data_IF_729844458387
#
_entry.id   IF_729844458387
#
_cell.length_a   1.000
_cell.length_b   1.000
_cell.length_c   1.000
_cell.angle_alpha   90.00
_cell.angle_beta   90.00
_cell.angle_gamma   90.00
#
_symmetry.space_group_name_H-M   'P 1'
#
loop_
_entity.id
_entity.type
_entity.pdbx_description
1 polymer ?
#
# COMPACT_ATOMS: atom_id res chain seq x y z
N UNK A 1 12.21 7.56 9.95
CA UNK A 1 11.64 7.18 8.37
C UNK A 1 10.24 6.15 8.90
N UNK A 2 9.42 6.65 8.09
CA UNK A 2 7.86 5.92 8.11
C UNK A 2 7.61 5.04 6.92
N UNK A 3 7.07 4.39 7.36
CA UNK A 3 6.51 2.92 6.65
C UNK A 3 5.19 3.10 6.25
N UNK A 4 4.46 3.08 5.06
CA UNK A 4 3.47 2.86 4.24
C UNK A 4 3.71 1.99 3.62
N UNK A 5 2.29 0.97 3.83
CA UNK A 5 1.81 -0.16 3.37
C UNK A 5 0.76 0.19 2.46
N UNK A 6 0.69 -0.08 0.82
CA UNK A 6 -0.61 -0.10 0.33
C UNK A 6 -1.02 -1.35 0.13
N UNK A 7 -1.95 -2.05 0.47
CA UNK A 7 -2.56 -3.57 0.76
C UNK A 7 -4.40 -3.42 0.36
N UNK A 8 -4.88 -4.30 -0.04
CA UNK A 8 -5.96 -4.99 -0.06
C UNK A 8 -6.24 -6.58 -0.89
N UNK A 9 -7.15 -7.50 -0.67
CA UNK A 9 -6.73 -8.73 -1.08
C UNK A 9 -7.72 -8.39 -2.10
N UNK A 10 -8.15 -7.62 -2.79
CA UNK A 10 -8.90 -7.71 -4.30
C UNK A 10 -8.01 -7.13 -5.19
N UNK A 11 -7.63 -8.01 -5.94
CA UNK A 11 -6.51 -7.02 -7.40
C UNK A 11 -7.02 -6.09 -8.31
N UNK A 12 -6.61 -5.33 -9.00
CA UNK A 12 -7.29 -4.28 -9.99
C UNK A 12 -7.87 -3.01 -9.43
N UNK A 13 -7.76 -2.68 -7.35
CA UNK A 13 -8.20 -1.87 -7.10
C UNK A 13 -7.26 -0.64 -7.46
N UNK A 14 -5.76 -0.46 -7.45
CA UNK A 14 -4.64 0.11 -7.98
C UNK A 14 -3.69 0.40 -7.00
N UNK A 15 -3.33 -0.61 -6.38
CA UNK A 15 -2.61 -0.44 -5.54
C UNK A 15 -0.96 -0.30 -5.75
N UNK A 16 -0.43 -0.85 -6.86
CA UNK A 16 0.92 -0.78 -7.42
C UNK A 16 0.22 0.94 -7.98
N UNK A 17 -0.55 1.53 -9.26
CA UNK A 17 -0.91 2.32 -9.15
C UNK A 17 -0.56 3.32 -8.32
N UNK A 18 -0.92 3.46 -6.86
CA UNK A 18 -0.86 4.01 -5.56
C UNK A 18 0.40 4.31 -5.21
N UNK A 19 0.91 3.18 -5.17
CA UNK A 19 2.53 2.71 -4.99
C UNK A 19 3.63 3.78 -5.36
N UNK A 20 3.61 3.56 -6.82
CA UNK A 20 4.31 4.41 -7.88
C UNK A 20 4.23 6.16 -8.08
N UNK A 21 2.66 6.35 -7.89
CA UNK A 21 2.51 7.84 -7.62
C UNK A 21 2.94 8.23 -6.32
N UNK A 22 2.77 7.44 -5.61
CA UNK A 22 3.54 8.25 -4.03
C UNK A 22 4.63 8.37 -3.99
N UNK A 23 5.45 7.07 -4.20
CA UNK A 23 6.81 7.28 -4.56
C UNK A 23 7.84 8.25 -5.06
N UNK A 24 7.08 8.31 -6.50
CA UNK A 24 7.45 9.76 -7.49
C UNK A 24 7.47 10.46 -6.80
N UNK A 25 5.97 11.19 -6.17
CA UNK A 25 5.80 12.52 -5.36
C UNK A 25 6.21 12.62 -3.98
N UNK A 26 6.95 11.90 -3.56
CA UNK A 26 7.68 11.51 -2.00
C UNK A 26 9.07 12.32 -2.78
N UNK A 27 9.78 11.41 -3.49
CA UNK A 27 10.90 11.75 -4.14
C UNK A 27 11.03 13.37 -4.91
N UNK A 28 9.79 13.70 -5.52
CA UNK A 28 9.69 14.80 -5.81
C UNK A 28 9.75 16.23 -4.72
N UNK A 29 8.92 15.58 -3.88
CA UNK A 29 9.06 16.60 -2.90
C UNK A 29 10.36 16.74 -1.41
N UNK A 30 11.53 15.92 -2.33
CA UNK A 30 12.44 15.61 -1.44
C UNK A 30 12.74 14.69 -0.15
N UNK A 31 11.66 13.93 -0.06
CA UNK A 31 12.15 12.67 0.68
C UNK A 31 12.69 11.57 -0.15
N UNK A 32 13.47 11.48 1.08
CA UNK A 32 14.83 9.84 0.52
C UNK A 32 13.37 8.62 0.49
N UNK A 33 12.75 8.07 -0.50
CA UNK A 33 12.03 7.61 -0.47
C UNK A 33 13.01 5.88 -1.12
N UNK A 34 11.83 5.08 -0.37
CA UNK A 34 12.70 3.24 -0.75
C UNK A 34 10.80 2.77 -1.21
N UNK A 35 11.04 1.68 -2.25
CA UNK A 35 9.91 0.99 -2.47
C UNK A 35 10.17 -0.40 -2.38
N UNK A 36 9.42 -1.35 -2.00
CA UNK A 36 9.31 -2.71 -1.73
C UNK A 36 8.15 -3.05 -2.83
N UNK A 37 8.55 -4.04 -3.67
CA UNK A 37 7.14 -4.33 -4.12
C UNK A 37 6.98 -6.05 -4.07
N UNK A 38 5.71 -7.03 -3.18
CA UNK A 38 5.70 -7.98 -2.64
C UNK A 38 4.79 -8.45 -3.68
N UNK A 39 4.10 -7.93 -4.58
CA UNK A 39 4.27 -9.37 -6.09
C UNK A 39 4.85 -9.75 -6.93
N UNK A 40 5.25 -10.94 -6.60
CA UNK A 40 6.23 -11.50 -7.33
C UNK A 40 5.93 -12.02 -8.64
N UNK A 41 4.69 -11.36 -8.65
CA UNK A 41 4.44 -12.35 -10.10
C UNK A 41 4.24 -11.65 -11.04
N UNK A 42 3.77 -10.69 -10.92
CA UNK A 42 3.57 -9.42 -12.06
C UNK A 42 4.26 -8.13 -11.77
N UNK A 43 5.19 -7.96 -10.81
CA UNK A 43 6.53 -7.15 -10.09
C UNK A 43 6.53 -5.87 -11.38
N UNK A 44 4.92 -5.21 -11.12
CA UNK A 44 4.57 -3.94 -11.97
C UNK A 44 5.14 -3.08 -10.89
N UNK A 45 5.39 -2.99 -9.55
CA UNK A 45 6.09 -1.48 -9.00
C UNK A 45 7.22 -1.50 -9.42
N UNK A 46 8.24 -2.71 -9.27
CA UNK A 46 9.75 -2.93 -10.14
C UNK A 46 9.56 -2.74 -11.47
N UNK A 47 8.63 -3.43 -12.26
CA UNK A 47 9.29 -3.02 -13.54
C UNK A 47 9.11 -1.21 -14.02
N UNK A 48 8.29 -0.29 -13.38
CA UNK A 48 8.12 0.80 -13.55
C UNK A 48 8.93 1.19 -13.10
N UNK A 49 10.19 1.10 -11.79
CA UNK A 49 11.02 1.84 -11.12
C UNK A 49 12.20 1.52 -11.97
N UNK A 50 12.05 -0.23 -12.76
CA UNK A 50 13.16 0.05 -13.57
C UNK A 50 13.16 0.82 -14.95
N UNK A 51 11.86 1.13 -15.27
CA UNK A 51 11.76 1.79 -16.37
C UNK A 51 12.33 3.14 -16.40
N UNK A 52 11.63 3.90 -15.33
CA UNK A 52 12.44 5.57 -14.84
C UNK A 52 14.06 5.49 -14.50
N UNK A 53 14.15 4.28 -14.43
CA UNK A 53 16.15 4.37 -13.77
C UNK A 53 16.56 4.77 -15.30
N UNK A 54 16.34 3.72 -16.47
CA UNK A 54 16.54 3.76 -18.17
C UNK A 54 16.08 4.69 -18.92
N UNK A 55 15.24 5.55 -17.91
CA UNK A 55 14.95 6.52 -18.78
C UNK A 55 15.50 8.34 -17.80
N UNK A 56 16.56 7.92 -16.82
CA UNK A 56 17.15 8.73 -16.39
C UNK A 56 16.17 9.73 -15.61
N UNK A 57 15.33 9.18 -15.37
CA UNK A 57 13.94 9.95 -14.28
C UNK A 57 14.32 9.70 -12.97
N UNK A 58 14.14 10.93 -12.21
CA UNK A 58 14.49 11.13 -10.69
C UNK A 58 13.34 9.99 -9.84
N UNK A 59 13.52 9.06 -9.55
CA UNK A 59 13.28 8.01 -8.78
C UNK A 59 13.20 7.32 -7.51
N UNK A 60 11.96 6.92 -6.48
CA UNK A 60 12.55 6.02 -5.46
C UNK A 60 13.13 4.36 -5.35
N UNK A 61 14.36 4.83 -4.52
CA UNK A 61 15.00 3.68 -4.31
C UNK A 61 14.28 2.39 -4.48
N UNK A 62 14.70 1.48 -5.42
CA UNK A 62 13.85 0.12 -5.34
C UNK A 62 14.67 -0.98 -4.54
N UNK A 63 13.86 -1.64 -3.35
CA UNK A 63 14.07 -2.66 -2.25
C UNK A 63 13.75 -3.66 -3.07
N UNK A 64 14.63 -4.77 -2.93
CA UNK A 64 14.14 -6.08 -3.70
C UNK A 64 14.21 -6.95 -2.39
N UNK A 65 13.28 -7.79 -2.26
CA UNK A 65 13.32 -8.89 -1.68
C UNK A 65 13.43 -10.24 -2.32
N UNK A 66 14.38 -10.77 -1.94
CA UNK A 66 14.95 -11.63 -2.54
C UNK A 66 14.24 -13.13 -2.30
N UNK A 67 14.15 -14.08 -3.05
CA UNK A 67 13.61 -15.53 -2.79
C UNK A 67 14.82 -16.41 -2.54
N UNK A 68 14.57 -17.28 -1.28
CA UNK A 68 15.35 -18.17 -0.86
C UNK A 68 15.40 -19.11 -1.76
N UNK A 69 16.69 -19.98 -1.42
CA UNK A 69 17.05 -20.59 -2.95
C UNK A 69 16.27 -21.80 -2.92
N UNK A 70 15.09 -22.40 -1.40
CA UNK A 70 13.97 -23.06 -1.79
C UNK A 70 12.74 -22.60 -2.48
N UNK A 71 12.42 -21.44 -2.29
CA UNK A 71 11.55 -20.92 -2.86
C UNK A 71 11.58 -20.42 -4.62
N UNK A 72 12.76 -19.97 -5.17
CA UNK A 72 13.53 -19.94 -6.46
C UNK A 72 13.37 -21.40 -6.83
N UNK A 73 13.24 -22.68 -6.42
CA UNK A 73 13.70 -24.01 -6.76
C UNK A 73 11.93 -24.72 -7.07
N UNK A 74 11.28 -24.26 -6.37
CA UNK A 74 9.91 -25.13 -5.79
C UNK A 74 8.98 -24.07 -5.63
N UNK A 75 9.16 -23.04 -6.79
CA UNK A 75 7.77 -21.91 -6.81
C UNK A 75 6.77 -22.31 -5.19
N UNK A 76 7.32 -22.27 -3.83
CA UNK A 76 6.36 -22.61 -2.83
C UNK A 76 6.50 -20.57 -2.49
N UNK A 77 4.92 -20.77 -2.32
CA UNK A 77 4.89 -19.69 -1.15
C UNK A 77 5.68 -19.76 -0.12
N UNK A 78 5.90 -18.43 0.63
CA UNK A 78 6.90 -18.42 1.64
C UNK A 78 6.11 -18.99 2.73
N UNK A 79 6.91 -19.72 3.58
CA UNK A 79 6.02 -20.15 4.73
C UNK A 79 7.02 -19.28 6.09
N UNK A 80 7.79 -18.19 6.26
CA UNK A 80 8.19 -17.30 6.75
C UNK A 80 8.11 -15.64 6.75
N UNK A 81 7.41 -15.55 8.08
CA UNK A 81 7.45 -14.47 8.12
C UNK A 81 8.98 -14.00 9.22
N UNK A 82 9.02 -12.43 8.90
CA UNK A 82 10.27 -11.90 9.48
C UNK A 82 11.24 -11.98 8.94
N UNK A 83 10.90 -11.57 7.19
CA UNK A 83 11.34 -11.04 6.15
C UNK A 83 11.67 -10.03 5.71
N UNK A 84 10.74 -9.10 6.20
CA UNK A 84 10.47 -7.52 5.68
C UNK A 84 11.17 -6.85 6.78
N UNK A 85 10.94 -7.33 7.96
CA UNK A 85 11.98 -6.24 9.09
C UNK A 85 13.19 -6.19 8.98
N UNK A 86 14.18 -7.12 8.66
CA UNK A 86 15.62 -6.50 8.23
C UNK A 86 15.44 -5.84 7.10
N UNK A 87 14.94 -5.64 6.29
CA UNK A 87 14.80 -4.46 4.64
C UNK A 87 14.44 -3.52 5.57
N UNK A 88 13.26 -2.86 6.37
CA UNK A 88 13.04 -1.86 6.68
C UNK A 88 13.87 -1.36 7.84
N UNK A 89 14.73 -2.09 8.88
CA UNK A 89 15.74 -2.27 9.42
C UNK A 89 16.65 -1.49 8.80
N UNK A 90 17.32 -1.99 7.62
CA UNK A 90 18.27 -1.58 7.27
C UNK A 90 18.00 -0.33 6.00
N UNK A 91 17.16 0.30 5.99
CA UNK A 91 16.31 1.30 4.82
C UNK A 91 16.37 2.70 6.07
N UNK A 92 15.89 2.10 7.40
CA UNK A 92 15.97 3.28 8.38
C UNK A 92 17.33 3.53 8.45
N UNK A 93 18.31 2.44 8.97
CA UNK A 93 19.97 2.53 9.22
C UNK A 93 20.46 3.70 8.21
N UNK A 94 19.82 3.55 7.07
CA UNK A 94 20.46 3.79 5.57
C UNK A 94 20.09 5.39 5.47
N UNK A 95 19.50 5.81 6.63
CA UNK A 95 18.56 7.21 6.64
C UNK A 95 17.66 7.99 5.44
N UNK A 96 16.66 6.61 4.97
CA UNK A 96 15.61 7.27 4.39
C UNK A 96 14.14 7.59 5.30
N UNK A 97 13.77 8.41 4.26
CA UNK A 97 12.48 9.07 5.34
C UNK A 97 11.15 8.20 5.35
N UNK A 98 11.10 7.54 4.05
CA UNK A 98 9.89 6.88 3.63
C UNK A 98 10.21 5.45 2.66
N UNK A 99 8.98 4.53 3.51
CA UNK A 99 9.35 3.23 2.53
C UNK A 99 7.74 3.12 2.26
N UNK A 100 7.51 2.56 0.97
CA UNK A 100 6.35 2.61 0.77
C UNK A 100 6.47 0.95 0.15
N UNK A 101 5.70 0.12 0.77
CA UNK A 101 5.42 -1.41 0.57
C UNK A 101 4.27 -1.73 -0.04
N UNK A 102 4.08 -1.97 -1.60
CA UNK A 102 3.40 -2.23 -2.12
C UNK A 102 3.11 -4.25 -2.21
N UNK A 103 1.90 -4.20 -2.05
CA UNK A 103 1.52 -5.62 -1.43
C UNK A 103 0.43 -6.41 -2.68
N UNK A 104 1.18 -7.60 -2.71
CA UNK A 104 0.28 -8.38 -3.51
C UNK A 104 -1.24 -8.79 -3.34
N UNK A 105 -1.76 -9.48 -3.67
CA UNK A 105 -3.24 -10.12 -3.48
C UNK A 105 -3.50 -11.05 -2.97
N UNK A 106 -2.40 -12.06 -2.79
CA UNK A 106 -2.38 -13.47 -3.05
C UNK A 106 -1.38 -14.03 -1.84
N UNK A 107 -0.53 -13.20 -1.29
CA UNK A 107 0.17 -13.58 -0.20
C UNK A 107 -0.12 -13.35 1.28
N UNK A 108 -0.77 -13.81 1.82
CA UNK A 108 -1.20 -13.37 3.32
C UNK A 108 0.00 -13.24 4.50
N UNK A 109 0.63 -13.92 4.23
CA UNK A 109 2.16 -13.82 5.68
C UNK A 109 2.57 -12.52 4.62
N UNK A 110 3.07 -12.34 3.89
CA UNK A 110 3.66 -11.13 3.55
C UNK A 110 3.22 -9.80 3.84
N UNK A 111 1.38 -9.75 3.70
CA UNK A 111 0.98 -8.72 3.54
C UNK A 111 0.40 -8.59 5.02
N UNK A 112 0.81 -9.64 6.18
CA UNK A 112 0.03 -9.67 7.29
C UNK A 112 1.66 -9.14 8.07
N UNK A 113 3.16 -9.49 7.70
CA UNK A 113 4.42 -8.93 8.04
C UNK A 113 4.48 -7.26 7.55
N UNK A 114 3.71 -6.78 6.20
CA UNK A 114 4.08 -5.42 6.35
C UNK A 114 3.13 -4.71 7.13
N UNK A 115 1.79 -5.17 7.35
CA UNK A 115 1.17 -4.69 8.13
C UNK A 115 1.30 -4.23 9.86
N UNK A 116 1.79 -5.12 10.01
CA UNK A 116 2.89 -5.64 11.22
C UNK A 116 3.79 -3.95 11.42
N UNK A 117 4.54 -4.13 10.61
CA UNK A 117 5.65 -2.88 10.41
C UNK A 117 5.01 -1.41 9.83
N UNK A 118 3.68 -1.04 9.52
CA UNK A 118 3.61 -0.29 8.95
C UNK A 118 2.93 0.94 10.24
N UNK A 119 3.13 1.82 9.58
CA UNK A 119 3.08 3.30 10.69
C UNK A 119 1.35 3.75 9.77
N UNK A 120 1.45 3.66 8.53
CA UNK A 120 0.03 3.64 8.03
C UNK A 120 -0.48 2.41 6.78
N UNK A 121 -1.43 2.12 6.94
CA UNK A 121 -1.88 1.63 6.29
C UNK A 121 -2.93 2.25 4.57
N UNK A 122 -2.66 2.09 3.42
CA UNK A 122 -3.49 2.23 2.49
C UNK A 122 -4.62 1.31 1.77
N UNK A 123 -5.52 1.27 1.98
CA UNK A 123 -6.58 0.45 1.09
C UNK A 123 -7.27 1.07 -0.12
N UNK A 124 -6.49 1.10 -1.08
CA UNK A 124 -7.49 1.32 -2.36
C UNK A 124 -8.32 0.93 -2.79
N UNK A 125 -9.97 1.19 -3.00
CA UNK A 125 -11.17 0.79 -3.05
C UNK A 125 -11.47 1.46 -4.06
N UNK A 126 -12.26 0.70 -5.46
CA UNK A 126 -12.69 1.07 -6.19
C UNK A 126 -14.16 1.62 -6.12
N UNK A 127 -15.74 2.33 -6.53
CA UNK A 127 -16.50 2.65 -6.49
C UNK A 127 -17.26 1.19 -7.36
N UNK A 128 -17.19 0.17 -6.38
CA UNK A 128 -18.03 -1.10 -6.49
C UNK A 128 -18.07 -1.60 -5.83
N UNK A 129 -19.89 -2.34 -5.38
CA UNK A 129 -20.25 -3.21 -4.64
C UNK A 129 -19.20 -4.98 -4.27
N UNK A 130 -18.44 -5.51 -4.99
CA UNK A 130 -17.59 -6.11 -5.10
C UNK A 130 -15.92 -6.00 -4.35
N UNK A 131 -15.58 -4.83 -4.77
CA UNK A 131 -14.78 -3.78 -3.67
C UNK A 131 -15.35 -3.94 -2.18
N UNK A 132 -16.07 -3.43 -1.95
CA UNK A 132 -16.78 -3.29 -0.62
C UNK A 132 -17.08 -4.40 0.11
N UNK A 133 -17.57 -5.76 -0.99
CA UNK A 133 -17.74 -6.99 -0.09
C UNK A 133 -16.14 -7.87 0.36
N UNK A 134 -15.38 -7.33 -0.59
CA UNK A 134 -14.16 -7.87 -0.53
C UNK A 134 -13.04 -7.36 0.75
N UNK A 135 -13.48 -6.41 1.12
CA UNK A 135 -13.17 -5.35 2.17
C UNK A 135 -14.08 -5.96 3.75
N UNK A 136 -15.06 -5.96 3.78
CA UNK A 136 -16.08 -5.72 4.59
C UNK A 136 -17.28 -6.96 4.82
N UNK A 137 -16.95 -7.99 4.20
CA UNK A 137 -18.31 -8.78 3.84
C UNK A 137 -18.34 -9.84 5.41
N UNK A 138 -19.10 -9.54 6.22
CA UNK A 138 -19.54 -10.78 7.53
C UNK A 138 -18.96 -12.04 7.22
N UNK A 139 -18.05 -12.29 8.22
CA UNK A 139 -17.52 -13.51 8.29
C UNK A 139 -19.16 -14.56 7.95
N UNK A 140 -18.82 -15.88 7.80
CA UNK A 140 -20.23 -16.91 7.62
C UNK A 140 -20.64 -16.50 6.07
N UNK A 141 -20.71 -15.62 5.86
CA UNK A 141 -21.92 -14.98 4.73
C UNK A 141 -21.16 -15.83 3.13
N UNK A 142 -22.28 -16.43 2.23
CA UNK A 142 -21.96 -17.05 1.38
C UNK A 142 -20.51 -16.94 0.31
N UNK A 143 -20.72 -15.13 0.48
CA UNK A 143 -19.54 -14.17 -0.83
C UNK A 143 -18.79 -14.06 0.07
N UNK A 144 -18.93 -14.49 1.19
CA UNK A 144 -17.01 -13.91 2.05
C UNK A 144 -15.55 -14.72 1.46
N UNK A 145 -14.87 -14.26 1.77
CA UNK A 145 -13.72 -14.77 1.29
C UNK A 145 -12.87 -15.67 3.25
N UNK A 146 -12.59 -16.63 2.62
CA UNK A 146 -12.04 -17.17 4.17
C UNK A 146 -11.41 -16.37 5.01
N UNK A 147 -10.40 -15.56 4.75
CA UNK A 147 -10.09 -14.80 5.08
C UNK A 147 -10.70 -13.31 5.15
N UNK A 148 -11.10 -12.37 5.82
CA UNK A 148 -11.82 -11.00 5.40
C UNK A 148 -10.67 -10.34 5.67
N UNK A 149 -10.55 -9.13 4.94
CA UNK A 149 -9.27 -8.31 5.19
C UNK A 149 -9.08 -7.52 6.23
N UNK A 150 -10.50 -6.96 7.14
CA UNK A 150 -10.78 -6.21 7.96
C UNK A 150 -10.34 -6.97 9.01
N UNK A 151 -10.84 -8.32 9.72
CA UNK A 151 -10.17 -9.08 10.63
C UNK A 151 -8.92 -9.91 10.61
N UNK A 152 -8.03 -9.35 9.15
CA UNK A 152 -6.72 -9.35 9.52
C UNK A 152 -6.34 -8.36 9.87
N UNK A 153 -6.36 -6.76 9.72
CA UNK A 153 -6.26 -5.65 10.08
C UNK A 153 -6.48 -5.52 11.83
N UNK A 154 -7.59 -6.27 12.02
CA UNK A 154 -7.78 -5.94 13.95
C UNK A 154 -6.98 -7.09 14.15
N UNK A 155 -6.75 -8.44 13.70
CA UNK A 155 -5.58 -9.03 14.21
C UNK A 155 -3.98 -8.29 14.41
N UNK A 156 -3.64 -7.94 13.54
CA UNK A 156 -2.59 -7.02 13.41
C UNK A 156 -2.37 -6.09 14.47
N UNK A 157 -3.49 -5.47 14.59
CA UNK A 157 -3.64 -4.03 15.90
C UNK A 157 -3.49 -4.70 17.18
N UNK A 158 -4.31 -6.40 17.69
CA UNK A 158 -4.19 -6.81 18.41
C UNK A 158 -2.97 -6.76 19.00
N UNK A 159 -2.04 -7.62 17.73
CA UNK A 159 -0.79 -8.37 18.10
C UNK A 159 0.24 -6.82 18.53
N UNK A 160 0.11 -5.65 17.52
CA UNK A 160 0.82 -4.37 17.88
C UNK A 160 0.54 -3.89 19.61
N UNK A 161 -0.97 -3.88 19.61
CA UNK A 161 -0.90 -3.17 21.02
C UNK A 161 -0.90 -4.60 22.60
N UNK A 162 -0.58 -5.82 22.17
CA UNK A 162 0.06 -7.01 22.62
C UNK A 162 1.77 -6.50 22.82
N UNK A 163 2.06 -6.38 21.78
CA UNK A 163 3.82 -5.41 21.67
C UNK A 163 4.12 -4.49 22.43
N UNK A 164 3.16 -3.70 22.72
CA UNK A 164 3.60 -2.59 23.30
C UNK A 164 3.44 -1.24 22.13
N UNK A 165 3.67 -1.83 20.86
CA UNK A 165 3.80 -0.63 19.65
C UNK A 165 2.40 -0.12 19.40
N UNK A 166 2.99 0.92 18.99
CA UNK A 166 1.34 2.04 18.25
C UNK A 166 1.20 1.39 17.09
N UNK A 167 -0.44 1.56 17.14
CA UNK A 167 -1.60 0.96 16.12
C UNK A 167 -1.56 1.59 15.20
N UNK A 168 -0.86 1.12 14.51
CA UNK A 168 -1.42 2.06 12.59
C UNK A 168 -2.25 2.61 12.27
N UNK A 169 -2.38 3.80 11.79
CA UNK A 169 -3.32 4.44 10.48
C UNK A 169 -3.81 3.47 9.78
N UNK A 170 -5.14 3.52 9.65
CA UNK A 170 -5.39 2.54 8.48
C UNK A 170 -6.66 3.80 7.79
N UNK A 171 -6.62 4.28 6.24
CA UNK A 171 -7.28 4.86 5.53
C UNK A 171 -7.77 3.74 4.18
N UNK A 172 -8.93 3.98 4.04
CA UNK A 172 -9.47 3.51 2.61
C UNK A 172 -9.38 4.33 1.68
N UNK A 173 -8.79 4.26 0.22
CA UNK A 173 -8.72 5.51 -0.56
C UNK A 173 -9.62 5.30 -1.82
N UNK A 174 -10.74 6.01 -1.71
CA UNK A 174 -11.86 5.56 -2.73
C UNK A 174 -10.49 6.49 -4.21
N UNK A 175 -11.01 5.22 -5.50
CA UNK A 175 -10.09 5.04 -6.09
C UNK A 175 -10.77 4.59 -7.27
N UNK A 176 -10.50 5.50 -8.20
CA UNK A 176 -11.02 5.57 -9.60
C UNK A 176 -12.65 5.53 -9.29
N UNK A 177 -12.81 6.92 -8.96
CA UNK A 177 -13.71 7.92 -8.63
C UNK A 177 -14.35 8.31 -9.77
N UNK A 178 -15.65 8.18 -10.54
CA UNK A 178 -16.42 8.37 -11.42
C UNK A 178 -16.04 10.39 -11.27
N UNK A 179 -16.29 10.75 -12.59
CA UNK A 179 -15.91 12.35 -12.48
C UNK A 179 -17.73 12.59 -12.63
N UNK A 180 -18.49 11.83 -12.51
CA UNK A 180 -20.30 12.55 -12.52
C UNK A 180 -20.57 11.13 -11.44
N UNK A 181 -21.14 12.38 -10.72
CA UNK A 181 -22.07 11.30 -9.79
C UNK A 181 -22.97 10.18 -9.99
N UNK A 182 -22.97 9.04 -9.24
CA UNK A 182 -24.29 8.14 -9.65
C UNK A 182 -24.73 7.76 -8.18
N UNK A 183 -26.03 7.27 -8.35
CA UNK A 183 -27.12 6.49 -7.37
C UNK A 183 -26.25 5.54 -6.74
N UNK A 184 -25.08 4.72 -7.44
CA UNK A 184 -24.92 3.60 -7.00
C UNK A 184 -23.52 3.86 -6.33
N UNK A 185 -22.66 5.17 -6.45
CA UNK A 185 -21.62 5.51 -5.96
C UNK A 185 -22.07 6.55 -4.47
N UNK A 186 -23.08 7.04 -4.35
CA UNK A 186 -23.54 7.93 -3.20
C UNK A 186 -24.28 6.52 -2.32
N UNK A 187 -24.74 5.57 -3.02
CA UNK A 187 -24.98 4.50 -2.04
C UNK A 187 -23.81 3.31 -1.51
N UNK A 188 -22.63 3.35 -2.21
CA UNK A 188 -21.66 2.85 -1.61
C UNK A 188 -20.32 4.00 -0.37
N UNK A 189 -20.51 5.25 -0.51
CA UNK A 189 -20.23 6.56 0.06
C UNK A 189 -20.88 5.90 1.25
N UNK A 190 -22.21 6.36 1.38
CA UNK A 190 -22.94 6.26 2.81
C UNK A 190 -22.51 4.93 3.21
N UNK A 191 -22.59 3.35 2.44
CA UNK A 191 -22.06 2.55 3.73
C UNK A 191 -20.46 2.51 3.69
N UNK A 192 -19.55 2.92 3.08
CA UNK A 192 -18.18 3.29 3.40
C UNK A 192 -17.89 3.69 4.69
N UNK A 193 -18.67 5.24 5.06
CA UNK A 193 -19.07 5.91 5.86
C UNK A 193 -19.27 5.56 7.04
N UNK A 194 -20.06 4.45 7.08
CA UNK A 194 -21.02 3.84 7.76
C UNK A 194 -19.86 2.51 8.87
N UNK A 195 -18.97 1.30 7.60
CA UNK A 195 -18.03 1.07 8.26
C UNK A 195 -16.54 1.74 8.62
N UNK A 196 -16.31 2.96 7.95
CA UNK A 196 -15.18 3.66 8.52
C UNK A 196 -15.05 3.67 10.15
N UNK A 197 -16.62 4.10 10.59
CA UNK A 197 -16.91 4.33 11.99
C UNK A 197 -16.51 3.26 12.85
N UNK A 198 -17.60 1.80 12.36
CA UNK A 198 -17.05 0.18 12.55
C UNK A 198 -15.72 -0.18 12.82
N UNK A 199 -15.35 0.04 12.37
CA UNK A 199 -13.97 -0.62 11.31
C UNK A 199 -12.66 0.33 12.01
N UNK A 200 -12.72 1.62 12.29
CA UNK A 200 -11.84 2.55 12.86
C UNK A 200 -10.83 2.96 11.57
N UNK A 201 -11.14 2.94 10.67
CA UNK A 201 -10.32 3.98 9.60
C UNK A 201 -11.03 5.14 9.06
N UNK A 202 -10.51 5.89 8.15
CA UNK A 202 -10.67 6.91 7.73
C UNK A 202 -10.78 6.85 6.08
N UNK A 203 -11.83 7.61 5.39
CA UNK A 203 -11.97 7.34 4.26
C UNK A 203 -11.37 8.85 3.55
N UNK A 204 -10.71 8.37 2.18
CA UNK A 204 -9.71 9.56 1.68
C UNK A 204 -10.61 9.40 -0.07
N UNK A 205 -11.56 10.21 -0.26
CA UNK A 205 -11.93 10.62 -1.58
C UNK A 205 -11.06 11.31 -2.38
N UNK A 206 -10.06 10.54 -3.29
CA UNK A 206 -9.32 11.34 -3.92
C UNK A 206 -8.62 11.03 -5.38
N UNK A 207 -8.67 9.70 -5.54
CA UNK A 207 -8.08 9.15 -6.94
C UNK A 207 -8.96 9.28 -7.99
N UNK A 208 -9.38 9.61 -8.86
CA UNK A 208 -10.26 10.05 -10.47
C UNK A 208 -9.58 9.08 -11.39
N UNK A 209 -10.15 8.19 -11.72
CA UNK A 209 -9.37 7.26 -13.24
C UNK A 209 -9.03 8.34 -14.12
N UNK A 210 -8.02 8.21 -14.35
CA UNK A 210 -7.37 9.01 -14.96
C UNK A 210 -6.77 8.36 -16.63
N UNK A 211 -6.97 8.33 -17.57
CA UNK A 211 -6.13 7.83 -18.31
C UNK A 211 -4.57 8.11 -18.84
N UNK A 212 -4.25 9.38 -18.31
CA UNK A 212 -2.63 9.94 -18.38
C UNK A 212 -1.87 9.06 -17.03
N UNK A 213 -2.50 8.62 -16.30
CA UNK A 213 -1.97 7.27 -14.72
C UNK A 213 -1.61 6.56 -15.62
N UNK A 214 -2.16 5.86 -16.77
CA UNK A 214 -1.97 4.55 -17.10
C UNK A 214 -0.74 4.37 -17.88
N UNK A 215 -1.32 5.52 -19.30
CA UNK A 215 -0.24 5.69 -20.15
C UNK A 215 1.01 6.04 -19.82
N UNK A 216 1.26 7.28 -18.70
CA UNK A 216 2.91 8.00 -18.63
C UNK A 216 3.39 6.24 -17.75
N UNK A 217 2.40 5.37 -17.43
CA UNK A 217 3.48 4.79 -16.47
C UNK A 217 4.06 3.61 -17.14
N UNK A 218 3.55 3.46 -18.46
CA UNK A 218 4.17 2.35 -19.50
C UNK A 218 5.50 3.01 -20.04
N UNK A 219 5.57 4.43 -19.87
CA UNK A 219 7.00 4.31 -20.01
C UNK A 219 7.81 4.93 -18.50
N UNK A 220 7.14 4.49 -17.31
CA UNK A 220 8.21 4.69 -16.37
C UNK A 220 7.67 6.05 -15.81
N UNK A 221 7.01 7.23 -16.53
CA UNK A 221 6.52 8.18 -16.15
C UNK A 221 5.53 8.60 -15.06
N UNK A 222 5.42 9.98 -14.46
CA UNK A 222 3.77 9.98 -13.75
C UNK A 222 3.72 11.33 -14.14
N UNK A 223 2.49 11.84 -13.53
CA UNK A 223 2.19 13.12 -13.21
C UNK A 223 3.27 14.48 -12.73
N UNK A 224 3.71 13.57 -12.28
CA UNK A 224 4.73 14.24 -11.26
C UNK A 224 6.62 15.26 -12.28
N UNK A 225 6.22 14.40 -13.32
CA UNK A 225 7.68 14.28 -14.30
C UNK A 225 7.16 15.94 -15.06
N UNK A 226 8.14 16.56 -15.70
CA UNK A 226 8.16 17.28 -17.07
C UNK A 226 7.50 16.81 -17.68
N UNK A 227 6.46 17.56 -18.59
CA UNK A 227 5.84 17.39 -19.43
C UNK A 227 6.37 17.31 -20.82
N UNK A 228 6.58 16.51 -21.80
CA UNK A 228 7.31 16.33 -23.04
C UNK A 228 7.18 17.93 -23.97
N UNK A 229 5.90 17.96 -23.95
CA UNK A 229 5.22 19.34 -24.42
C UNK A 229 5.75 20.74 -23.24
N UNK A 230 6.14 20.45 -22.26
CA UNK A 230 6.76 21.52 -20.94
C UNK A 230 5.16 22.23 -21.28
N UNK A 231 4.19 21.64 -21.18
CA UNK A 231 2.99 21.50 -20.60
C UNK A 231 1.87 20.80 -19.86
N UNK A 232 1.30 21.19 -18.56
CA UNK A 232 0.50 20.41 -17.38
C UNK A 232 -0.82 20.52 -18.13
N UNK A 233 -1.52 19.46 -18.15
CA UNK A 233 -2.91 19.16 -18.59
C UNK A 233 -3.79 19.83 -16.91
N UNK A 234 -4.89 19.98 -17.25
CA UNK A 234 -5.86 20.53 -15.90
C UNK A 234 -5.91 19.09 -15.40
N UNK A 235 -5.82 17.80 -16.04
CA UNK A 235 -6.26 16.40 -15.31
C UNK A 235 -4.88 15.65 -14.80
N UNK A 236 -3.75 16.24 -15.42
CA UNK A 236 -2.39 16.35 -14.40
C UNK A 236 -2.17 17.00 -13.06
N UNK A 237 -2.75 18.57 -13.44
CA UNK A 237 -2.56 19.57 -12.19
C UNK A 237 -3.46 18.46 -10.80
N UNK A 238 -4.74 18.18 -11.49
CA UNK A 238 -5.45 17.54 -10.63
C UNK A 238 -5.29 15.98 -9.72
N UNK A 239 -4.44 15.89 -10.64
CA UNK A 239 -3.73 14.40 -10.11
C UNK A 239 -2.30 14.43 -9.20
N UNK A 240 -1.78 15.47 -9.48
CA UNK A 240 -0.88 16.00 -8.74
C UNK A 240 -1.20 15.95 -7.21
N UNK A 241 -2.82 17.27 -7.21
CA UNK A 241 -3.17 17.80 -5.72
C UNK A 241 -3.54 16.37 -5.54
N UNK A 242 -4.26 15.44 -6.25
CA UNK A 242 -4.96 14.18 -5.12
C UNK A 242 -4.06 13.78 -4.57
N UNK A 243 -2.65 13.17 -5.69
CA UNK A 243 -1.88 12.01 -4.92
C UNK A 243 -0.54 13.34 -3.23
N UNK A 244 -0.88 14.41 -3.44
CA UNK A 244 -0.51 14.90 -2.41
C UNK A 244 -1.38 15.49 -1.35
N UNK A 245 -2.62 15.21 -1.41
CA UNK A 245 -3.15 14.91 -0.36
C UNK A 245 -3.28 13.87 0.17
N UNK A 246 -2.91 12.64 -0.69
CA UNK A 246 -2.38 11.39 0.45
C UNK A 246 -0.89 11.78 1.25
N UNK A 247 0.01 12.28 0.71
CA UNK A 247 1.56 12.33 1.38
C UNK A 247 1.21 13.57 2.64
N UNK A 248 0.39 14.41 2.59
CA UNK A 248 0.01 15.18 3.69
C UNK A 248 -0.67 14.24 4.69
N UNK A 249 -0.92 12.72 4.66
CA UNK A 249 -1.10 12.04 5.83
C UNK A 249 0.65 11.78 6.42
N UNK A 250 1.66 11.42 5.81
CA UNK A 250 2.74 11.47 6.26
C UNK A 250 2.86 12.25 7.57
N UNK A 251 3.39 13.61 7.37
CA UNK A 251 3.20 14.61 8.41
C UNK A 251 2.75 14.30 10.09
N UNK A 252 1.60 13.78 9.69
CA UNK A 252 0.70 13.38 11.32
C UNK A 252 1.53 12.19 11.60
N UNK A 253 2.73 11.66 11.45
CA UNK A 253 2.35 9.66 12.04
C UNK A 253 3.61 10.34 13.48
N UNK A 254 3.06 9.45 13.90
CA UNK A 254 4.01 9.51 15.80
C UNK A 254 5.57 9.28 15.10
N UNK A 255 6.24 9.75 15.95
CA UNK A 255 8.00 8.97 15.46
C UNK A 255 8.10 7.11 15.84
N UNK A 256 8.47 6.60 15.20
CA UNK A 256 8.69 5.36 15.19
C UNK A 256 9.72 4.80 15.84
N UNK A 257 8.90 4.28 17.56
CA UNK A 257 9.73 3.56 17.94
C UNK A 257 10.10 1.81 17.25
N UNK A 258 11.11 1.45 16.60
CA UNK A 258 11.04 0.35 16.14
C UNK A 258 11.00 -0.68 17.21
N UNK A 259 10.59 -1.97 17.14
CA UNK A 259 10.33 -2.97 18.49
C UNK A 259 12.09 -3.37 18.44
N UNK A 260 12.04 -3.90 19.33
CA UNK A 260 13.65 -4.88 19.28
C UNK A 260 13.16 -5.92 18.56
N UNK A 261 14.20 -6.38 18.25
CA UNK A 261 14.25 -7.92 16.85
C UNK A 261 13.45 -9.08 17.80
N UNK A 262 13.58 -8.93 18.97
CA UNK A 262 13.21 -10.48 20.02
C UNK A 262 11.40 -10.15 20.06
N UNK A 263 11.07 -8.67 19.76
CA UNK A 263 9.59 -8.65 20.59
C UNK A 263 8.72 -8.87 19.02
N UNK A 264 9.51 -8.83 17.87
CA UNK A 264 8.72 -9.50 16.77
C UNK A 264 9.05 -10.30 16.70
N UNK A 265 10.16 -11.02 16.52
CA UNK A 265 10.25 -12.67 16.10
C UNK A 265 9.32 -13.34 17.31
N UNK A 266 9.07 -13.31 18.81
CA UNK A 266 8.21 -13.60 19.70
C UNK A 266 6.65 -13.82 19.22
N UNK A 267 6.08 -12.87 18.88
CA UNK A 267 4.57 -12.25 18.05
C UNK A 267 4.38 -13.85 16.81
N UNK A 268 5.68 -13.58 15.81
CA UNK A 268 6.09 -14.32 14.87
C UNK A 268 5.54 -15.83 15.24
N UNK A 269 6.71 -16.12 16.29
CA UNK A 269 6.71 -17.64 16.61
C UNK A 269 5.53 -18.20 17.44
N UNK A 270 4.72 -17.62 18.28
CA UNK A 270 3.84 -17.96 18.39
C UNK A 270 2.50 -17.91 17.95
N UNK A 271 2.48 -17.75 16.89
CA UNK A 271 1.58 -18.17 15.63
C UNK A 271 1.92 -18.27 14.40
N UNK A 272 3.28 -19.56 14.47
CA UNK A 272 3.40 -20.60 13.75
C UNK A 272 2.84 -21.74 14.42
N UNK A 273 3.10 -21.56 15.52
CA UNK A 273 3.09 -22.66 16.59
C UNK A 273 1.26 -22.92 16.75
N UNK A 274 0.38 -22.16 16.83
CA UNK A 274 -0.65 -22.06 16.73
C UNK A 274 -1.64 -22.43 15.72
#
# INVERSE_FOLDING_TARGET
>A
MQVVTISGFKGGTGKTTLACLMGVAATKDGLRTACLDLDRNTRNLSSFLTLRRASRLESPDHVMLMDTEEEARTNAKPKHTGRLEPLVRMAALDGYDLMIIDTSSGNLSDVYEAHLLADLILTPMNESPADMHGLFAPVGSPAAPRINYRDMIDTVRFDRRRAGLPVQRWHVVMNRVSALPSKIGNIINERVAKMATEAGFETIWSLRDRVAHRALALEGRSVFDTPVDGKLTMSELSGRSEVRALLSLLSRAPERIMPAKAEVDDVIEQKIAA
#
